data_IF_480400602961
#
_entry.id   IF_480400602961
#
_cell.length_a   1.000
_cell.length_b   1.000
_cell.length_c   1.000
_cell.angle_alpha   90.00
_cell.angle_beta   90.00
_cell.angle_gamma   90.00
#
_symmetry.space_group_name_H-M   'P 1'
#
loop_
_entity.id
_entity.type
_entity.pdbx_description
1 polymer ?
#
# COMPACT_ATOMS: atom_id res chain seq x y z
N UNK A 1 7.62 5.85 10.60
CA UNK A 1 8.65 6.16 9.57
C UNK A 1 10.02 5.21 9.48
N UNK A 2 10.65 4.34 11.15
CA UNK A 2 11.58 3.41 11.08
C UNK A 2 11.57 2.46 10.83
N UNK A 3 9.98 2.18 11.07
CA UNK A 3 9.60 0.29 10.59
C UNK A 3 9.39 0.82 9.19
N UNK A 4 9.18 1.47 8.90
CA UNK A 4 9.00 1.78 7.54
C UNK A 4 9.65 1.33 6.44
N UNK A 5 11.50 1.83 6.90
CA UNK A 5 12.62 1.88 6.35
C UNK A 5 13.03 -0.35 5.98
N UNK A 6 12.35 -0.16 7.30
CA UNK A 6 12.72 -1.94 7.78
C UNK A 6 11.80 -3.03 7.14
N UNK A 7 10.52 -2.08 7.24
CA UNK A 7 9.47 -3.53 6.27
C UNK A 7 8.06 -2.11 5.65
N UNK A 8 8.52 -1.51 4.54
CA UNK A 8 6.94 -0.98 4.02
C UNK A 8 5.90 -1.71 4.25
N UNK A 9 5.09 -0.50 4.57
CA UNK A 9 3.20 -0.82 4.98
C UNK A 9 3.13 -1.08 3.24
N UNK A 10 3.64 -1.00 2.49
CA UNK A 10 2.93 -1.41 1.25
C UNK A 10 4.19 -2.64 0.11
N UNK A 11 3.73 -3.25 -0.40
CA UNK A 11 4.33 -3.92 -1.99
C UNK A 11 3.99 -3.50 -2.90
N UNK A 12 4.96 -2.74 -3.47
CA UNK A 12 5.05 -2.40 -4.83
C UNK A 12 4.48 -3.73 -6.25
N UNK A 13 3.46 -3.85 -6.85
CA UNK A 13 3.02 -5.19 -7.69
C UNK A 13 3.02 -4.38 -9.26
N UNK A 14 3.59 -4.92 -10.03
CA UNK A 14 3.42 -4.80 -11.54
C UNK A 14 1.70 -4.41 -11.80
N UNK A 15 1.53 -3.21 -12.43
CA UNK A 15 0.46 -2.81 -13.06
C UNK A 15 -0.55 -3.46 -13.81
N UNK A 16 -0.16 -4.96 -14.37
CA UNK A 16 -0.47 -6.24 -15.27
C UNK A 16 -0.94 -7.06 -14.06
N UNK A 17 -0.83 -7.33 -13.07
CA UNK A 17 -0.93 -8.06 -11.67
C UNK A 17 -2.16 -7.24 -11.32
N UNK A 18 -2.96 -6.57 -11.24
CA UNK A 18 -3.69 -6.04 -10.63
C UNK A 18 -4.99 -6.86 -9.88
N UNK A 19 -5.64 -7.78 -11.15
CA UNK A 19 -6.34 -8.56 -10.94
C UNK A 19 -5.67 -9.91 -9.75
N UNK A 20 -4.33 -10.52 -9.88
CA UNK A 20 -3.78 -11.00 -8.65
C UNK A 20 -3.38 -10.20 -7.44
N UNK A 21 -3.62 -8.88 -7.45
CA UNK A 21 -3.32 -8.10 -6.65
C UNK A 21 -4.33 -7.72 -5.10
N UNK A 22 -5.91 -8.02 -5.80
CA UNK A 22 -7.02 -7.77 -5.61
C UNK A 22 -7.53 -9.01 -4.93
N UNK A 23 -6.59 -10.30 -5.67
CA UNK A 23 -6.57 -11.78 -5.15
C UNK A 23 -6.16 -12.05 -3.54
N UNK A 24 -5.01 -11.24 -3.64
CA UNK A 24 -3.90 -11.59 -2.43
C UNK A 24 -4.47 -10.74 -1.14
N UNK A 25 -4.81 -9.88 -1.26
CA UNK A 25 -5.12 -9.18 -0.17
C UNK A 25 -6.86 -9.35 0.27
N UNK A 26 -6.68 -8.92 2.32
CA UNK A 26 -7.77 -8.99 2.19
C UNK A 26 -8.88 -8.57 1.76
N UNK A 27 -10.42 -8.80 2.25
CA UNK A 27 -11.28 -8.41 2.23
C UNK A 27 -11.60 -6.85 2.74
N UNK A 28 -12.17 -6.12 2.30
CA UNK A 28 -12.41 -4.69 3.17
C UNK A 28 -10.77 -3.85 2.94
N UNK A 29 -9.61 -4.53 2.76
CA UNK A 29 -8.86 -3.90 2.27
C UNK A 29 -8.39 -2.25 1.63
N UNK A 30 -7.98 -1.84 1.19
CA UNK A 30 -7.40 -0.73 0.01
C UNK A 30 -5.73 -1.29 -0.48
N UNK A 31 -5.86 -1.05 -2.05
CA UNK A 31 -5.00 -0.88 -2.49
C UNK A 31 -4.80 0.57 -3.04
N UNK A 32 -3.64 0.74 -2.86
CA UNK A 32 -3.89 2.25 -3.25
C UNK A 32 -2.67 2.56 -4.91
N UNK A 33 -3.52 2.91 -5.89
CA UNK A 33 -2.80 2.83 -7.25
C UNK A 33 -2.29 4.60 -7.30
N UNK A 34 -1.18 4.03 -8.24
CA UNK A 34 -0.36 5.42 -8.65
C UNK A 34 -0.95 5.35 -10.27
N UNK A 35 -1.82 6.78 -10.52
CA UNK A 35 -2.26 6.81 -11.44
C UNK A 35 -1.77 8.04 -12.72
N UNK A 36 -1.86 8.12 -13.99
CA UNK A 36 -1.22 9.46 -15.01
C UNK A 36 -2.64 9.48 -15.69
N UNK A 37 -3.08 10.50 -15.40
CA UNK A 37 -4.23 10.88 -16.76
C UNK A 37 -4.19 12.00 -16.48
N UNK A 38 -5.67 12.92 -16.83
CA UNK A 38 -5.42 14.25 -16.99
C UNK A 38 -6.42 15.13 -15.67
N UNK A 39 -6.15 16.35 -15.77
CA UNK A 39 -6.61 17.15 -14.89
C UNK A 39 -8.20 17.79 -15.41
N UNK A 40 -9.01 18.52 -15.07
CA UNK A 40 -10.48 19.34 -14.93
C UNK A 40 -10.15 20.06 -16.45
N UNK A 41 -8.78 20.96 -16.59
CA UNK A 41 -8.45 21.31 -18.20
C UNK A 41 -7.68 20.58 -19.19
N UNK A 42 -7.36 18.78 -19.19
CA UNK A 42 -7.02 18.28 -19.94
C UNK A 42 -5.30 18.02 -19.64
N UNK A 43 -4.63 18.81 -18.75
CA UNK A 43 -3.09 18.67 -18.63
C UNK A 43 -2.97 17.61 -17.89
N UNK A 44 -1.74 16.63 -18.34
CA UNK A 44 -1.62 15.77 -17.59
C UNK A 44 -0.73 15.49 -16.50
N UNK A 45 -1.44 14.98 -15.15
CA UNK A 45 -1.51 14.65 -13.90
C UNK A 45 -1.26 13.49 -13.44
N UNK A 46 -0.03 13.15 -13.05
CA UNK A 46 0.08 12.13 -11.96
C UNK A 46 -0.61 12.60 -10.57
N UNK A 47 -1.09 11.26 -9.52
CA UNK A 47 -2.37 11.44 -8.70
C UNK A 47 -2.17 9.92 -8.10
N UNK A 48 -2.79 10.01 -7.06
CA UNK A 48 -2.81 8.54 -6.01
C UNK A 48 -4.27 8.72 -5.32
N UNK A 49 -4.84 7.55 -5.97
CA UNK A 49 -6.27 6.59 -5.58
C UNK A 49 -5.61 5.75 -4.69
N UNK A 50 -7.39 5.09 -3.87
CA UNK A 50 -7.02 4.47 -3.09
C UNK A 50 -8.90 3.61 -3.70
N UNK A 51 -8.29 2.03 -4.14
CA UNK A 51 -9.35 1.42 -4.25
C UNK A 51 -9.39 0.44 -3.34
N UNK A 52 -10.74 0.82 -3.43
CA UNK A 52 -11.55 -0.10 -1.76
C UNK A 52 -11.65 -1.88 -2.65
N UNK A 53 -10.78 -2.87 -1.85
CA UNK A 53 -11.27 -4.49 -2.40
C UNK A 53 -12.42 -4.88 -2.16
N UNK A 54 -13.21 -5.14 -2.97
CA UNK A 54 -14.55 -6.07 -2.55
C UNK A 54 -14.61 -7.00 -2.67
N UNK A 55 -15.85 -7.82 -1.80
CA UNK A 55 -15.66 -9.52 -1.57
C UNK A 55 -15.81 -9.58 -2.77
N UNK A 56 -15.47 -11.21 -2.47
CA UNK A 56 -15.31 -12.01 -3.87
C UNK A 56 -14.34 -13.49 -4.10
N UNK A 57 -14.80 -14.64 -4.85
CA UNK A 57 -13.57 -15.32 -4.72
C UNK A 57 -12.60 -15.26 -5.45
N UNK A 58 -12.05 -14.68 -6.16
CA UNK A 58 -10.88 -14.66 -7.29
C UNK A 58 -10.85 -13.44 -7.40
N UNK A 59 -9.55 -13.12 -7.53
CA UNK A 59 -9.25 -11.37 -8.55
C UNK A 59 -9.70 -10.79 -9.64
N UNK A 60 -9.84 -11.63 -10.12
CA UNK A 60 -10.89 -11.41 -11.42
C UNK A 60 -12.14 -11.00 -10.83
N UNK A 61 -13.02 -11.85 -10.38
CA UNK A 61 -14.27 -11.63 -9.74
C UNK A 61 -14.11 -10.05 -8.98
N UNK A 62 -13.14 -9.69 -8.49
CA UNK A 62 -13.29 -8.22 -7.34
C UNK A 62 -12.66 -7.58 -8.74
N UNK A 63 -11.74 -7.77 -9.52
CA UNK A 63 -11.63 -6.68 -10.73
C UNK A 63 -13.30 -6.08 -11.40
N UNK A 64 -13.69 -7.37 -11.92
CA UNK A 64 -15.11 -7.03 -12.78
C UNK A 64 -16.43 -6.20 -11.27
N UNK A 65 -16.18 -6.49 -10.28
CA UNK A 65 -16.78 -6.13 -9.09
C UNK A 65 -16.81 -4.73 -8.97
N UNK A 66 -15.23 -4.18 -9.06
CA UNK A 66 -14.69 -2.74 -9.12
C UNK A 66 -15.51 -1.65 -10.50
N UNK A 67 -15.98 -2.37 -11.10
CA UNK A 67 -16.34 -2.30 -12.71
C UNK A 67 -15.22 -1.36 -13.36
N UNK A 68 -14.22 -1.91 -12.87
CA UNK A 68 -12.76 -1.56 -13.78
C UNK A 68 -12.59 -2.35 -15.38
N UNK A 69 -12.33 -2.14 -16.38
CA UNK A 69 -11.47 -2.88 -17.13
C UNK A 69 -10.28 -2.18 -17.68
N UNK A 70 -9.36 -2.92 -18.04
CA UNK A 70 -7.98 -2.57 -18.48
C UNK A 70 -7.38 -3.15 -19.39
N UNK A 71 -6.52 -2.43 -20.28
CA UNK A 71 -6.23 -3.54 -21.13
C UNK A 71 -4.21 -2.93 -21.02
N UNK A 72 -3.34 -3.89 -22.11
CA UNK A 72 -2.45 -3.90 -21.59
C UNK A 72 -1.83 -2.98 -23.51
N UNK A 73 -0.93 -1.78 -23.60
CA UNK A 73 -0.63 -1.63 -24.79
C UNK A 73 0.98 -0.91 -24.23
N UNK A 74 2.09 -1.52 -25.05
CA UNK A 74 3.11 -0.93 -25.15
C UNK A 74 4.09 -0.98 -23.67
N UNK A 75 3.55 -2.44 -22.98
CA UNK A 75 4.43 -2.70 -22.08
C UNK A 75 3.40 -1.60 -20.71
N UNK A 76 2.32 -1.04 -21.11
CA UNK A 76 1.67 -0.32 -20.17
C UNK A 76 0.33 -0.80 -19.48
N UNK A 77 -0.44 -0.39 -18.80
CA UNK A 77 -1.47 -0.76 -18.03
C UNK A 77 -2.62 0.34 -18.27
N UNK A 78 -3.47 0.06 -19.07
CA UNK A 78 -4.43 1.33 -19.08
C UNK A 78 -5.46 1.08 -18.68
N UNK A 79 -6.67 2.20 -18.38
CA UNK A 79 -7.98 1.87 -18.57
C UNK A 79 -9.30 1.95 -19.66
N UNK A 80 -9.49 0.83 -19.84
CA UNK A 80 -10.57 0.78 -21.29
C UNK A 80 -12.08 1.41 -20.48
N UNK A 81 -12.50 0.76 -20.08
CA UNK A 81 -13.63 1.49 -19.20
C UNK A 81 -14.03 1.34 -17.92
N UNK A 82 -14.68 2.30 -17.41
CA UNK A 82 -14.95 2.79 -15.98
C UNK A 82 -16.60 2.31 -16.23
N UNK A 83 -17.24 1.58 -15.10
CA UNK A 83 -18.47 0.94 -15.05
C UNK A 83 -19.11 2.65 -14.13
N UNK A 84 -20.06 2.86 -14.92
CA UNK A 84 -20.78 4.49 -14.11
C UNK A 84 -21.21 4.18 -12.69
N UNK A 85 -21.29 4.40 -11.84
CA UNK A 85 -21.76 4.40 -10.34
C UNK A 85 -20.76 2.96 -9.79
N UNK A 86 -19.61 2.63 -10.09
CA UNK A 86 -18.76 1.69 -9.59
C UNK A 86 -17.88 2.09 -8.52
N UNK A 87 -17.35 1.03 -7.55
CA UNK A 87 -16.44 1.45 -6.95
C UNK A 87 -15.37 2.35 -7.52
N UNK A 88 -15.00 1.67 -8.44
CA UNK A 88 -13.80 2.22 -9.07
C UNK A 88 -13.90 3.84 -9.79
N UNK A 89 -14.77 4.21 -10.21
CA UNK A 89 -15.72 5.66 -10.55
C UNK A 89 -15.54 6.80 -9.22
N UNK A 90 -15.82 6.17 -8.15
CA UNK A 90 -16.65 6.52 -6.69
C UNK A 90 -14.63 6.81 -6.58
N UNK A 91 -13.69 6.03 -6.80
CA UNK A 91 -12.61 6.43 -6.42
C UNK A 91 -11.71 7.14 -7.33
N UNK A 92 -12.35 7.78 -8.63
CA UNK A 92 -11.48 8.88 -9.68
C UNK A 92 -11.32 7.65 -10.32
N UNK A 93 -11.37 6.72 -10.92
CA UNK A 93 -10.83 6.43 -12.23
C UNK A 93 -11.59 6.66 -13.68
N UNK A 94 -11.00 6.69 -14.61
CA UNK A 94 -11.41 7.21 -15.46
C UNK A 94 -10.78 6.66 -16.78
N UNK A 95 -11.34 6.65 -17.91
CA UNK A 95 -11.07 6.48 -19.17
C UNK A 95 -10.05 7.15 -19.64
N UNK A 96 -8.79 6.06 -20.21
CA UNK A 96 -7.58 6.64 -20.86
C UNK A 96 -6.64 6.79 -19.82
N UNK A 97 -6.55 6.61 -18.72
CA UNK A 97 -5.45 6.38 -17.46
C UNK A 97 -4.99 5.48 -17.51
N UNK A 98 -3.44 5.87 -17.31
CA UNK A 98 -2.15 4.60 -17.19
C UNK A 98 -1.94 4.46 -15.75
N UNK A 99 -2.35 3.40 -15.49
CA UNK A 99 -1.86 2.37 -13.89
C UNK A 99 -0.63 2.31 -13.83
N UNK A 100 0.39 3.42 -12.95
CA UNK A 100 1.82 3.46 -13.11
C UNK A 100 2.32 2.62 -11.64
N UNK A 101 1.28 2.15 -10.87
CA UNK A 101 1.54 1.53 -9.66
C UNK A 101 0.68 1.14 -9.01
N UNK A 102 0.72 -0.28 -8.72
CA UNK A 102 -0.26 -1.14 -7.28
C UNK A 102 0.44 -1.32 -6.44
N UNK A 103 -0.37 -0.81 -5.17
CA UNK A 103 0.36 -0.56 -4.45
C UNK A 103 -0.58 -1.72 -3.14
N UNK A 104 -0.07 -3.07 -3.05
CA UNK A 104 -1.01 -3.68 -2.24
C UNK A 104 -0.16 -3.40 -0.50
N UNK A 105 -1.17 -3.61 0.26
CA UNK A 105 -0.87 -3.53 1.94
C UNK A 105 -0.36 -4.94 2.29
N UNK A 106 0.80 -4.64 3.16
CA UNK A 106 1.23 -6.20 3.89
C UNK A 106 0.92 -5.91 5.09
N UNK A 107 1.01 -7.43 5.73
CA UNK A 107 0.79 -8.26 7.15
C UNK A 107 1.78 -7.10 7.42
N UNK A 108 2.20 -6.23 8.16
CA UNK A 108 2.99 -5.67 9.26
C UNK A 108 3.17 -6.09 10.27
N UNK A 109 4.49 -6.22 10.65
CA UNK A 109 5.15 -6.55 12.05
C UNK A 109 4.49 -6.08 12.91
N UNK A 110 4.22 -6.79 14.38
CA UNK A 110 4.01 -5.87 15.50
C UNK A 110 4.83 -4.58 15.52
N UNK A 111 4.58 -3.59 15.74
CA UNK A 111 5.25 -2.60 15.72
C UNK A 111 5.87 -2.17 17.37
N UNK A 112 5.70 -3.03 18.00
CA UNK A 112 6.35 -2.76 19.35
C UNK A 112 7.73 -3.73 19.31
N UNK A 113 8.33 -4.14 17.97
CA UNK A 113 9.32 -4.53 17.87
C UNK A 113 10.55 -3.36 17.80
N UNK A 114 10.04 -2.00 17.53
CA UNK A 114 10.65 -1.40 17.59
C UNK A 114 11.19 -0.49 18.93
N UNK A 115 10.46 -1.39 19.78
CA UNK A 115 10.71 -0.74 21.13
C UNK A 115 12.00 -1.20 21.99
N UNK A 116 12.44 -2.34 21.60
CA UNK A 116 13.72 -3.59 21.98
C UNK A 116 14.94 -2.28 21.88
N UNK A 117 15.41 -1.80 21.05
CA UNK A 117 16.80 -0.88 20.87
C UNK A 117 16.51 0.03 22.39
N UNK A 118 15.36 0.66 22.65
CA UNK A 118 15.35 1.94 23.55
C UNK A 118 15.29 0.97 24.81
N UNK A 119 14.41 -0.68 25.11
CA UNK A 119 14.62 -1.29 26.48
C UNK A 119 15.80 -1.82 26.47
N UNK A 120 16.85 -1.82 25.72
CA UNK A 120 18.25 -2.59 25.62
C UNK A 120 19.06 -1.14 26.11
N UNK A 121 19.15 -0.17 25.58
CA UNK A 121 19.59 1.00 25.85
C UNK A 121 19.50 1.72 27.48
N UNK A 122 18.17 1.58 27.44
CA UNK A 122 17.44 1.50 29.11
C UNK A 122 18.30 0.74 30.07
N UNK A 123 18.24 -0.82 29.83
CA UNK A 123 18.56 -1.68 30.72
C UNK A 123 20.31 -1.71 30.72
N UNK A 124 20.80 -1.20 29.88
CA UNK A 124 22.41 -0.97 30.03
C UNK A 124 22.91 0.26 30.67
N UNK A 125 22.05 1.62 30.29
CA UNK A 125 22.09 2.73 31.83
C UNK A 125 22.18 2.20 32.86
N UNK A 126 20.60 1.56 32.72
CA UNK A 126 20.40 1.24 34.55
C UNK A 126 21.77 0.09 35.31
N UNK A 127 22.20 -0.79 34.54
CA UNK A 127 23.47 -1.72 34.48
C UNK A 127 24.60 -0.86 35.08
N UNK A 128 25.20 0.10 33.87
CA UNK A 128 26.16 1.33 34.29
C UNK A 128 25.71 1.78 35.56
N UNK A 129 24.63 2.56 35.67
CA UNK A 129 24.40 3.11 37.30
C UNK A 129 24.76 2.07 38.13
N UNK A 130 24.11 0.93 38.23
CA UNK A 130 24.39 -0.01 39.34
C UNK A 130 25.94 -0.15 39.94
N UNK A 131 26.27 -0.70 38.46
CA UNK A 131 28.21 -0.83 38.66
C UNK A 131 28.32 0.55 39.49
N UNK A 132 28.48 1.75 39.09
CA UNK A 132 28.57 2.91 39.84
C UNK A 132 28.28 2.99 41.31
N UNK A 133 27.70 2.69 41.54
CA UNK A 133 26.87 2.51 42.96
C UNK A 133 27.34 1.83 44.16
N UNK A 134 27.90 0.57 43.12
CA UNK A 134 28.46 -0.41 44.25
C UNK A 134 30.03 0.20 44.86
N UNK A 135 30.64 0.63 43.38
CA UNK A 135 31.91 0.92 43.92
C UNK A 135 31.68 1.95 44.48
N UNK A 136 31.13 2.77 44.74
CA UNK A 136 30.99 3.93 46.06
C UNK A 136 30.80 3.84 47.30
N UNK A 137 30.42 2.77 47.48
CA UNK A 137 30.12 1.77 48.89
C UNK A 137 31.25 1.75 49.53
N UNK A 138 32.41 1.47 49.13
CA UNK A 138 34.14 0.85 49.61
C UNK A 138 34.85 2.52 50.24
#
# INVERSE_FOLDING_TARGET
FWMDIVHDPYRDIPPAQLAQALGDVADGSQLRLRIKGEDAVGDAREFSLLLPVPEGASGEERLEKLGLLTYEEGGKVLVDSVTFGSPAAEAGLEFDQEILKVRAPTDRWLKELMWIPGFLLFALVVWLQRRRRANGAA
#
